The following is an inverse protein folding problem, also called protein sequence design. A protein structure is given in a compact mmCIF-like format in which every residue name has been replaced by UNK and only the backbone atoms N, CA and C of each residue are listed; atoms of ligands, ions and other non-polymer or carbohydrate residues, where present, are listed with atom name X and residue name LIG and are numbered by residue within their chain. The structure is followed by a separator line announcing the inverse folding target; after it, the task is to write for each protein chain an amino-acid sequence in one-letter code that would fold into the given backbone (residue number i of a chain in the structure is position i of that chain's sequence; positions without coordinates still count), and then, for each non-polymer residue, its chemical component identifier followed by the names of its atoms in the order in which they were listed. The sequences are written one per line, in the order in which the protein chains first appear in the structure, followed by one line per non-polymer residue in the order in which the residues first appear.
data_IF_514770688951
#
_entry.id   IF_514770688951
#
_cell.length_a   1.000
_cell.length_b   1.000
_cell.length_c   1.000
_cell.angle_alpha   90.00
_cell.angle_beta   90.00
_cell.angle_gamma   90.00
#
_symmetry.space_group_name_H-M   'P 1'
#
loop_
_entity.id
_entity.type
_entity.pdbx_description
1 polymer ?
#
# COMPACT_ATOMS: atom_id res chain seq x y z
N UNK A 1 -42.36 -13.69 -18.64
CA UNK A 1 -41.45 -14.66 -19.42
C UNK A 1 -40.59 -15.57 -18.59
N UNK A 2 -40.51 -16.63 -18.34
CA UNK A 2 -39.74 -17.48 -17.58
C UNK A 2 -38.32 -17.04 -17.65
N UNK A 3 -37.81 -16.96 -16.71
CA UNK A 3 -36.24 -16.51 -16.07
C UNK A 3 -35.88 -17.66 -16.36
N UNK A 4 -34.86 -17.53 -17.29
CA UNK A 4 -34.08 -18.88 -17.61
C UNK A 4 -32.97 -19.68 -16.35
N UNK A 5 -32.93 -20.64 -16.26
CA UNK A 5 -32.81 -21.02 -15.02
C UNK A 5 -30.88 -21.51 -15.06
N UNK A 6 -30.15 -20.63 -16.10
CA UNK A 6 -28.58 -20.41 -16.09
C UNK A 6 -28.49 -19.29 -14.78
N UNK A 7 -29.74 -18.33 -14.82
CA UNK A 7 -29.43 -17.24 -13.68
C UNK A 7 -29.40 -17.39 -12.48
N UNK A 8 -29.72 -18.81 -11.71
CA UNK A 8 -29.69 -19.39 -10.37
C UNK A 8 -28.29 -19.55 -9.94
N UNK A 9 -27.52 -19.20 -10.49
CA UNK A 9 -25.83 -19.50 -10.45
C UNK A 9 -24.92 -18.12 -10.77
N UNK A 10 -26.04 -17.46 -10.50
CA UNK A 10 -24.72 -16.02 -10.71
C UNK A 10 -24.82 -15.29 -9.31
N UNK A 11 -24.05 -14.89 -8.47
CA UNK A 11 -23.93 -14.59 -7.15
C UNK A 11 -24.06 -13.14 -7.68
N UNK A 12 -24.89 -12.33 -7.23
CA UNK A 12 -25.56 -11.13 -7.96
C UNK A 12 -24.08 -10.14 -7.79
N UNK A 13 -24.03 -9.22 -8.86
CA UNK A 13 -23.12 -8.65 -8.63
C UNK A 13 -23.66 -7.46 -7.44
N UNK A 14 -22.52 -6.69 -7.05
CA UNK A 14 -22.48 -5.12 -5.99
C UNK A 14 -23.02 -4.29 -6.53
N UNK A 15 -24.55 -3.62 -5.82
CA UNK A 15 -24.79 -2.31 -5.98
C UNK A 15 -22.97 -1.52 -6.48
N UNK A 16 -23.56 -0.50 -7.08
CA UNK A 16 -22.92 0.39 -7.75
C UNK A 16 -21.99 1.42 -6.66
N UNK A 17 -20.99 1.63 -6.40
CA UNK A 17 -20.20 2.51 -5.02
C UNK A 17 -21.12 3.44 -4.37
N UNK A 18 -21.46 4.26 -5.27
CA UNK A 18 -22.69 5.58 -4.91
C UNK A 18 -23.85 4.87 -4.18
N UNK A 19 -24.29 3.77 -4.42
CA UNK A 19 -25.58 3.90 -4.33
C UNK A 19 -25.46 3.11 -2.86
N UNK A 20 -24.23 2.97 -2.21
CA UNK A 20 -24.09 1.54 -1.07
C UNK A 20 -24.15 2.21 0.24
N UNK A 21 -24.78 1.88 1.00
CA UNK A 21 -24.75 2.45 2.43
C UNK A 21 -23.62 2.72 3.19
N UNK A 22 -23.36 2.75 4.16
CA UNK A 22 -22.12 3.11 4.92
C UNK A 22 -21.57 1.81 5.39
N UNK A 23 -22.35 0.31 6.04
CA UNK A 23 -21.62 -0.94 6.50
C UNK A 23 -20.89 -1.72 4.81
N UNK A 24 -21.82 -1.10 4.05
CA UNK A 24 -21.79 -2.25 2.72
C UNK A 24 -20.27 -1.91 2.05
N UNK A 25 -20.13 -0.64 2.39
CA UNK A 25 -18.93 0.70 2.35
C UNK A 25 -17.59 0.03 2.87
N UNK A 26 -17.91 -0.04 3.97
CA UNK A 26 -17.52 -0.68 4.96
C UNK A 26 -16.35 -2.01 4.81
N UNK A 27 -17.30 -2.93 4.44
CA UNK A 27 -17.21 -4.37 4.05
C UNK A 27 -16.36 -4.68 2.97
N UNK A 28 -16.42 -3.84 2.24
CA UNK A 28 -15.98 -4.07 0.45
C UNK A 28 -15.24 -2.08 0.17
N UNK A 29 -14.38 -2.02 1.01
CA UNK A 29 -13.73 -0.61 0.71
C UNK A 29 -12.03 -0.78 0.85
N UNK A 30 -11.58 0.69 -0.22
CA UNK A 30 -10.10 0.74 0.57
C UNK A 30 -10.13 2.03 1.18
N UNK A 31 -9.13 2.01 2.09
CA UNK A 31 -8.94 3.20 3.01
C UNK A 31 -7.54 3.15 2.36
N UNK A 32 -7.34 4.60 2.10
CA UNK A 32 -6.11 5.71 1.53
C UNK A 32 -5.85 5.79 2.83
N UNK A 33 -4.89 5.15 3.23
CA UNK A 33 -4.02 5.62 5.01
C UNK A 33 -2.47 6.19 4.48
N UNK A 34 -2.40 7.57 5.50
CA UNK A 34 -1.35 8.30 5.60
C UNK A 34 -0.68 7.25 6.87
N UNK A 35 0.38 7.08 6.29
CA UNK A 35 0.77 5.73 7.76
C UNK A 35 1.75 6.38 8.48
N UNK A 36 1.51 6.32 9.85
CA UNK A 36 2.32 7.47 10.72
C UNK A 36 3.59 6.15 10.85
N UNK A 37 4.44 7.42 11.25
CA UNK A 37 6.24 6.20 11.64
C UNK A 37 6.18 5.40 13.18
N UNK A 38 6.57 4.34 13.61
CA UNK A 38 6.56 3.89 14.45
C UNK A 38 5.81 2.46 14.23
N UNK A 39 4.66 2.43 13.43
CA UNK A 39 4.29 1.06 13.66
C UNK A 39 4.36 0.42 12.56
N UNK A 40 4.60 -0.80 12.20
CA UNK A 40 4.53 -1.73 11.09
C UNK A 40 2.92 -1.66 10.48
N UNK A 41 3.01 -1.94 9.30
CA UNK A 41 1.76 -1.75 7.87
C UNK A 41 1.14 -2.85 8.80
N UNK A 42 1.78 -4.10 9.28
CA UNK A 42 0.47 -5.33 9.50
C UNK A 42 -0.27 -4.64 11.09
N UNK A 43 0.45 -4.30 11.50
CA UNK A 43 -0.22 -3.10 13.08
C UNK A 43 -1.38 -2.42 12.66
N UNK A 44 -0.90 -1.48 11.95
CA UNK A 44 -2.06 -0.63 11.08
C UNK A 44 -3.38 -1.19 10.77
N UNK A 45 -2.89 -2.27 9.59
CA UNK A 45 -4.56 -2.99 9.36
C UNK A 45 -5.02 -3.60 10.15
N UNK A 46 -4.43 -4.33 11.46
CA UNK A 46 -5.10 -5.00 12.81
C UNK A 46 -5.60 -3.84 13.18
N UNK A 47 -5.66 -2.40 13.38
CA UNK A 47 -6.05 -1.21 14.08
C UNK A 47 -7.61 -0.71 13.06
N UNK A 48 -7.15 -0.88 11.86
CA UNK A 48 -7.96 -0.33 10.95
C UNK A 48 -8.99 -1.52 11.22
N UNK A 49 -8.99 -2.61 11.05
CA UNK A 49 -10.12 -4.11 11.50
C UNK A 49 -10.82 -3.45 12.56
N UNK A 50 -10.53 -3.53 13.41
CA UNK A 50 -10.83 -3.35 14.82
C UNK A 50 -11.82 -1.58 15.20
N UNK A 51 -10.95 -1.39 14.24
CA UNK A 51 -11.90 0.59 14.67
C UNK A 51 -13.37 0.21 13.62
N UNK A 52 -13.11 -0.28 11.92
CA UNK A 52 -14.43 -0.32 11.15
C UNK A 52 -15.38 -1.80 11.86
N UNK A 53 -14.83 -2.71 12.52
CA UNK A 53 -15.81 -3.49 13.21
C UNK A 53 -16.17 -2.83 14.04
N UNK A 54 -15.78 -2.04 14.93
CA UNK A 54 -16.72 -0.87 16.26
C UNK A 54 -17.74 -0.08 15.51
N UNK A 55 -17.10 0.66 14.27
CA UNK A 55 -18.27 1.00 13.47
C UNK A 55 -19.38 0.22 13.03
N UNK A 56 -19.18 -0.63 12.85
CA UNK A 56 -20.29 -1.89 11.84
C UNK A 56 -21.13 -2.19 12.87
N UNK A 57 -20.40 -2.51 14.68
CA UNK A 57 -21.74 -3.06 15.74
C UNK A 57 -22.35 -1.60 15.91
N UNK A 58 -21.72 -0.67 15.62
CA UNK A 58 -22.82 0.82 15.99
C UNK A 58 -23.86 1.16 15.19
N UNK A 59 -23.48 0.53 13.58
CA UNK A 59 -24.21 1.20 12.39
C UNK A 59 -25.16 0.13 11.65
N UNK A 60 -24.78 -1.77 12.15
CA UNK A 60 -25.58 -2.42 11.63
C UNK A 60 -25.24 -3.38 12.37
N UNK A 61 -26.08 -3.60 13.45
CA UNK A 61 -25.67 -4.61 14.89
C UNK A 61 -25.21 -6.08 14.42
N UNK A 62 -26.62 -6.36 13.63
CA UNK A 62 -27.14 -7.61 13.57
C UNK A 62 -26.44 -8.06 12.14
N UNK A 63 -25.90 -6.84 11.32
CA UNK A 63 -24.67 -7.40 10.48
C UNK A 63 -23.51 -8.23 10.78
N UNK A 64 -22.41 -8.52 9.64
CA UNK A 64 -21.05 -9.06 9.69
C UNK A 64 -19.98 -8.32 10.16
N UNK A 65 -19.08 -8.62 10.87
CA UNK A 65 -18.26 -8.28 11.08
C UNK A 65 -17.22 -8.42 9.60
N UNK A 66 -16.22 -7.45 9.55
CA UNK A 66 -14.71 -7.92 8.34
C UNK A 66 -13.98 -9.10 9.21
N UNK A 67 -13.58 -9.94 8.51
CA UNK A 67 -12.37 -11.00 8.87
C UNK A 67 -11.09 -10.14 9.00
N UNK A 68 -10.93 -9.27 8.01
CA UNK A 68 -9.41 -8.65 8.01
C UNK A 68 -9.50 -7.63 6.99
N UNK A 69 -7.69 -6.86 7.09
CA UNK A 69 -7.87 -5.60 6.28
C UNK A 69 -6.03 -6.10 5.73
N UNK A 70 -6.32 -5.79 4.12
CA UNK A 70 -4.95 -6.02 3.53
C UNK A 70 -4.58 -4.72 2.88
N UNK A 71 -2.96 -4.73 3.01
CA UNK A 71 -2.64 -3.43 2.65
C UNK A 71 -1.80 -3.64 1.56
N UNK A 72 -1.22 -2.47 0.40
CA UNK A 72 -1.19 -3.04 -0.98
C UNK A 72 0.70 -3.26 -0.98
N UNK A 73 1.31 -3.43 -0.24
CA UNK A 73 2.73 -3.26 0.43
C UNK A 73 3.20 -2.94 1.55
N UNK A 74 4.00 -3.58 2.25
CA UNK A 74 4.76 -3.14 3.85
C UNK A 74 5.56 -2.10 3.41
N UNK A 75 5.43 -0.19 4.25
CA UNK A 75 5.70 -0.13 4.98
C UNK A 75 6.66 -0.21 5.80
N UNK A 76 8.04 -0.02 5.71
CA UNK A 76 8.55 -0.57 7.47
C UNK A 76 8.24 0.53 8.44
N UNK A 77 8.61 0.46 9.34
CA UNK A 77 8.24 0.75 10.49
C UNK A 77 8.23 2.21 11.11
N UNK A 78 9.45 2.61 9.89
CA UNK A 78 9.63 4.22 9.89
C UNK A 78 9.71 4.83 8.86
N UNK A 79 8.90 4.13 7.92
CA UNK A 79 8.21 5.11 6.78
C UNK A 79 7.17 5.32 6.82
N UNK A 80 6.37 6.38 6.64
CA UNK A 80 5.37 7.06 6.54
C UNK A 80 4.57 6.92 4.81
N UNK A 81 3.32 7.59 5.36
CA UNK A 81 2.74 7.64 3.54
C UNK A 81 1.57 6.67 3.48
N UNK A 82 1.61 6.79 1.80
CA UNK A 82 0.20 6.32 1.58
C UNK A 82 0.41 4.91 1.48
N UNK A 83 -0.46 4.41 2.27
CA UNK A 83 -0.56 2.53 2.68
C UNK A 83 -2.43 2.74 1.97
N UNK A 84 -2.63 2.34 0.81
CA UNK A 84 -3.73 1.59 0.68
C UNK A 84 -4.37 0.41 1.53
N UNK A 85 -5.52 0.42 1.75
CA UNK A 85 -5.38 -0.77 2.85
C UNK A 85 -7.12 -0.94 2.64
N UNK A 86 -7.06 -2.13 1.95
CA UNK A 86 -8.59 -3.39 1.48
C UNK A 86 -9.12 -3.68 2.28
N UNK A 87 -10.81 -3.16 2.75
CA UNK A 87 -11.41 -4.36 3.66
C UNK A 87 -12.06 -5.66 3.18
N UNK A 88 -12.03 -6.40 4.21
CA UNK A 88 -13.60 -7.29 4.36
C UNK A 88 -13.16 -7.95 3.24
N UNK A 89 -14.29 -8.33 2.32
CA UNK A 89 -14.20 -9.22 1.04
C UNK A 89 -13.55 -8.27 -0.17
N UNK A 90 -12.75 -7.17 -0.10
CA UNK A 90 -12.09 -6.19 -1.24
C UNK A 90 -10.69 -6.83 -1.35
N UNK A 91 -10.02 -7.40 -0.06
CA UNK A 91 -8.86 -7.71 0.44
C UNK A 91 -8.46 -8.81 -0.82
N UNK A 92 -9.80 -9.27 -1.35
CA UNK A 92 -8.65 -10.46 -2.52
C UNK A 92 -8.43 -9.12 -3.79
N UNK A 93 -8.94 -8.06 -3.63
CA UNK A 93 -7.97 -7.57 -5.14
C UNK A 93 -6.89 -6.65 -4.86
N UNK A 94 -5.72 -7.31 -3.57
CA UNK A 94 -5.03 -6.32 -3.17
C UNK A 94 -3.59 -6.52 -3.53
N UNK A 95 -3.95 -7.93 -4.87
CA UNK A 95 -2.79 -8.07 -5.80
C UNK A 95 -2.45 -6.92 -6.80
N UNK A 96 -3.78 -6.06 -6.86
CA UNK A 96 -3.78 -5.52 -8.26
C UNK A 96 -2.93 -4.27 -8.29
N UNK A 97 -2.72 -3.54 -6.08
CA UNK A 97 -1.44 -2.65 -5.82
C UNK A 97 -0.13 -2.86 -5.73
N UNK A 98 0.18 -4.60 -5.67
CA UNK A 98 1.30 -5.00 -5.65
C UNK A 98 1.92 -4.34 -6.94
N UNK A 99 1.18 -4.50 -7.78
CA UNK A 99 1.79 -4.51 -9.50
C UNK A 99 1.81 -2.92 -9.61
N UNK A 100 1.34 -1.79 -9.23
CA UNK A 100 1.37 -0.14 -9.07
C UNK A 100 2.76 -0.14 -9.24
N UNK A 101 2.93 1.48 -9.77
CA UNK A 101 4.06 1.87 -9.34
C UNK A 101 3.89 2.90 -8.11
N UNK A 102 5.55 2.94 -7.77
CA UNK A 102 5.75 3.44 -6.33
C UNK A 102 6.60 4.26 -6.42
N UNK A 103 6.44 6.01 -5.65
CA UNK A 103 7.19 6.97 -5.78
C UNK A 103 7.36 7.03 -4.41
N UNK A 104 8.85 7.48 -4.00
CA UNK A 104 8.92 7.98 -2.33
C UNK A 104 9.51 9.19 -2.29
N UNK A 105 9.76 9.91 -1.51
CA UNK A 105 10.56 10.59 -1.18
C UNK A 105 11.42 10.63 -0.04
N UNK A 106 12.75 10.93 -0.45
CA UNK A 106 13.62 10.37 0.55
C UNK A 106 14.84 11.02 0.78
N UNK A 107 15.11 11.13 2.19
CA UNK A 107 16.70 11.56 3.01
C UNK A 107 17.64 10.68 2.38
N UNK A 108 18.61 11.04 1.68
CA UNK A 108 19.81 10.53 1.57
C UNK A 108 20.91 11.52 2.25
N UNK A 109 21.53 10.39 3.64
CA UNK A 109 22.70 11.19 4.54
C UNK A 109 24.18 10.42 4.01
N UNK A 110 24.30 11.34 3.38
CA UNK A 110 26.23 10.64 3.15
C UNK A 110 26.71 10.44 4.00
N UNK A 111 27.92 10.25 3.96
CA UNK A 111 29.00 9.80 4.98
C UNK A 111 30.04 10.93 4.77
N UNK A 112 30.19 11.85 3.74
CA UNK A 112 30.87 12.91 4.02
C UNK A 112 29.98 13.67 2.77
N UNK A 113 30.47 15.21 2.55
CA UNK A 113 29.87 16.21 1.70
C UNK A 113 29.53 15.61 0.38
N UNK A 114 28.48 15.85 -0.42
CA UNK A 114 28.46 15.46 -1.82
C UNK A 114 29.54 16.49 -2.70
N UNK A 115 30.26 15.76 -3.25
CA UNK A 115 30.76 15.42 -4.31
C UNK A 115 30.41 16.58 -5.29
N UNK A 116 31.09 17.33 -6.45
CA UNK A 116 30.73 18.65 -7.40
C UNK A 116 29.99 17.55 -8.60
N UNK A 117 30.23 16.12 -8.99
CA UNK A 117 29.32 15.63 -9.87
C UNK A 117 28.75 14.70 -9.10
N UNK A 118 27.50 15.26 -7.96
CA UNK A 118 26.81 13.88 -7.10
C UNK A 118 25.36 13.93 -8.29
N UNK A 119 25.14 14.85 -8.82
CA UNK A 119 23.98 15.04 -9.75
C UNK A 119 23.90 13.55 -10.41
N UNK A 120 25.41 14.35 -11.63
CA UNK A 120 25.26 13.18 -12.55
C UNK A 120 25.89 11.96 -12.18
N UNK A 121 25.91 11.41 -10.94
CA UNK A 121 25.82 10.34 -10.22
C UNK A 121 24.99 9.50 -10.10
N UNK A 122 23.76 10.60 -9.64
CA UNK A 122 22.84 9.47 -9.22
C UNK A 122 21.32 9.41 -10.21
N UNK A 123 21.81 10.32 -11.39
CA UNK A 123 21.30 10.04 -13.00
C UNK A 123 21.91 8.57 -13.67
N UNK A 124 22.95 8.15 -13.08
CA UNK A 124 23.04 7.28 -13.60
C UNK A 124 22.19 5.46 -13.18
N UNK A 125 21.36 5.79 -11.72
CA UNK A 125 20.66 4.94 -11.10
C UNK A 125 19.29 5.41 -11.88
N UNK A 126 18.71 6.14 -12.41
CA UNK A 126 17.41 5.61 -13.40
C UNK A 126 17.82 4.92 -14.53
N UNK A 127 17.42 3.55 -13.70
CA UNK A 127 17.99 2.71 -14.54
C UNK A 127 17.24 1.12 -14.23
N UNK A 128 17.31 0.30 -15.00
CA UNK A 128 17.86 -0.78 -13.87
C UNK A 128 18.89 -1.75 -13.45
N UNK A 129 18.71 -1.83 -11.98
CA UNK A 129 19.97 -2.15 -10.87
C UNK A 129 19.23 -3.17 -10.07
N UNK A 130 20.73 -3.70 -9.86
CA UNK A 130 20.65 -5.16 -9.21
C UNK A 130 20.41 -4.92 -7.83
N UNK A 131 19.25 -5.70 -7.11
CA UNK A 131 19.13 -5.35 -6.18
C UNK A 131 19.74 -6.98 -5.46
N UNK A 132 19.76 -7.14 -3.79
CA UNK A 132 19.67 -7.80 -3.00
C UNK A 132 19.31 -7.56 -1.77
N UNK A 133 17.81 -8.35 -1.07
CA UNK A 133 16.87 -8.13 -0.65
C UNK A 133 18.21 -8.15 0.87
N UNK A 134 17.70 -7.00 1.75
CA UNK A 134 18.76 -7.00 2.92
C UNK A 134 18.05 -8.20 3.84
N UNK A 135 18.84 -8.13 5.19
CA UNK A 135 18.83 -9.38 6.24
C UNK A 135 17.65 -9.46 6.39
N UNK A 136 16.70 -8.12 6.91
CA UNK A 136 15.62 -8.09 7.63
C UNK A 136 14.57 -8.00 6.29
N UNK A 137 14.06 -9.06 5.52
CA UNK A 137 13.29 -8.59 4.41
C UNK A 137 11.91 -9.89 4.67
N UNK A 138 10.77 -9.48 3.84
CA UNK A 138 9.70 -10.85 4.35
C UNK A 138 9.65 -11.68 3.03
N UNK A 139 11.25 -11.33 2.22
CA UNK A 139 11.22 -11.70 1.02
C UNK A 139 12.65 -12.98 0.74
N UNK A 140 12.53 -13.83 -0.06
CA UNK A 140 14.08 -14.73 -0.23
C UNK A 140 14.90 -13.79 -0.55
N UNK A 141 16.22 -13.86 0.00
CA UNK A 141 17.21 -13.22 -0.08
C UNK A 141 18.22 -13.51 -1.41
N UNK A 142 17.77 -13.23 -2.82
CA UNK A 142 18.27 -13.29 -3.71
C UNK A 142 18.58 -12.12 -4.52
N UNK A 143 19.37 -12.55 -5.66
CA UNK A 143 19.74 -11.26 -6.46
C UNK A 143 18.74 -10.75 -7.30
N UNK A 144 18.11 -9.86 -7.49
CA UNK A 144 16.96 -9.75 -8.59
C UNK A 144 17.16 -8.43 -9.45
N UNK A 145 16.98 -8.17 -10.52
CA UNK A 145 16.84 -6.68 -10.88
C UNK A 145 15.26 -6.10 -10.30
N UNK A 146 15.65 -4.71 -10.19
CA UNK A 146 14.69 -3.62 -10.11
C UNK A 146 14.42 -2.10 -11.15
N UNK A 147 14.04 -1.64 -11.82
CA UNK A 147 13.87 -0.24 -12.65
C UNK A 147 13.41 0.52 -11.15
N UNK A 148 14.04 1.74 -11.59
CA UNK A 148 13.82 2.93 -11.20
C UNK A 148 13.25 4.24 -12.39
N UNK A 149 12.16 3.87 -12.33
CA UNK A 149 12.17 4.99 -13.55
C UNK A 149 12.41 6.37 -13.50
N UNK A 150 12.27 7.00 -12.39
CA UNK A 150 12.88 8.74 -12.06
C UNK A 150 13.35 8.80 -10.66
N UNK A 151 14.31 9.53 -10.95
CA UNK A 151 15.14 9.77 -9.74
C UNK A 151 15.72 11.39 -9.98
N UNK A 152 14.93 12.35 -8.90
CA UNK A 152 15.28 13.33 -8.75
C UNK A 152 16.26 13.87 -7.50
N UNK A 153 16.80 14.94 -7.81
CA UNK A 153 17.26 15.40 -6.76
C UNK A 153 16.63 16.56 -6.14
N UNK A 154 16.22 16.90 -5.14
CA UNK A 154 15.01 17.63 -4.63
C UNK A 154 16.03 19.11 -4.08
N UNK A 155 17.18 18.17 -3.52
CA UNK A 155 17.86 19.55 -2.45
C UNK A 155 18.89 19.11 -1.63
N UNK A 156 19.71 19.82 -1.88
CA UNK A 156 21.24 19.34 -0.87
C UNK A 156 21.63 20.37 0.03
N UNK A 157 21.58 19.93 1.10
CA UNK A 157 22.54 20.51 2.68
C UNK A 157 23.19 19.58 2.90
N UNK A 158 24.48 20.47 2.86
CA UNK A 158 25.31 19.02 3.55
C UNK A 158 26.07 18.01 2.97
N UNK A 159 25.79 17.37 4.19
CA UNK A 159 25.64 15.62 3.74
C UNK A 159 24.39 15.16 3.70
N UNK A 160 23.22 16.21 3.51
CA UNK A 160 21.89 15.56 3.34
C UNK A 160 21.75 16.00 2.31
N UNK A 161 20.86 14.65 1.36
CA UNK A 161 20.36 14.56 0.09
C UNK A 161 18.79 14.36 0.08
N UNK A 162 18.06 15.45 -0.02
CA UNK A 162 16.75 15.53 -0.93
C UNK A 162 16.02 14.50 -1.82
N UNK A 163 15.83 13.40 -2.08
CA UNK A 163 15.77 12.97 -2.97
C UNK A 163 13.91 12.85 -3.42
#
# INVERSE_FOLDING_TARGET
MPSDPADADRTPLRTPPEDRTVPELLRFGVVNLDKPAGPSSHQVSAWIRDAINEGLSALDPEGEPIDGVAHSGTLDPKVTGCLPALTGTATRAAQVFLEGRKEYVAVLELHADAPDDFRDVVAEFEAEIYQKPPRKSAVTRRLRSRTIDDLDVLAIDGRQVLL
#
